data_IF_055627464715
#
_entry.id   IF_055627464715
#
_cell.length_a   1.000
_cell.length_b   1.000
_cell.length_c   1.000
_cell.angle_alpha   90.00
_cell.angle_beta   90.00
_cell.angle_gamma   90.00
#
_symmetry.space_group_name_H-M   'P 1'
#
loop_
_entity.id
_entity.type
_entity.pdbx_description
1 polymer ?
#
# COMPACT_ATOMS: atom_id res chain seq x y z
N UNK A 1 -24.22 -7.89 22.60
CA UNK A 1 -22.74 -8.96 23.20
C UNK A 1 -21.51 -7.76 23.35
N UNK A 2 -21.42 -8.53 25.19
CA UNK A 2 -20.54 -7.54 25.78
C UNK A 2 -18.97 -6.84 25.50
N UNK A 3 -19.35 -5.29 24.99
CA UNK A 3 -18.38 -4.61 24.11
C UNK A 3 -17.12 -4.51 25.25
N UNK A 4 -16.96 -4.93 26.33
CA UNK A 4 -15.74 -5.03 27.55
C UNK A 4 -14.49 -5.41 27.34
N UNK A 5 -14.35 -6.48 25.92
CA UNK A 5 -13.21 -7.03 25.37
C UNK A 5 -12.64 -6.77 24.30
N UNK A 6 -11.56 -6.19 24.32
CA UNK A 6 -10.67 -6.26 23.81
C UNK A 6 -10.48 -7.58 21.92
N UNK A 7 -10.60 -7.09 21.01
CA UNK A 7 -10.39 -7.85 20.07
C UNK A 7 -9.18 -9.01 19.84
N UNK A 8 -9.00 -9.50 19.03
CA UNK A 8 -8.01 -9.95 18.47
C UNK A 8 -8.11 -9.37 16.64
N UNK A 9 -6.89 -8.73 16.21
CA UNK A 9 -7.34 -8.12 14.80
C UNK A 9 -6.39 -8.63 14.18
N UNK A 10 -7.08 -9.74 13.11
CA UNK A 10 -6.30 -10.69 12.29
C UNK A 10 -6.54 -9.58 10.89
N UNK A 11 -4.85 -9.39 10.64
CA UNK A 11 -4.48 -9.10 9.41
C UNK A 11 -3.29 -9.43 8.92
N UNK A 12 -2.78 -10.34 8.82
CA UNK A 12 -1.69 -10.66 7.90
C UNK A 12 -1.42 -10.88 6.93
N UNK A 13 -2.05 -9.92 6.04
CA UNK A 13 -1.67 -9.54 4.47
C UNK A 13 -0.43 -10.09 4.02
N UNK A 14 -0.48 -10.06 3.15
CA UNK A 14 1.10 -10.30 2.35
C UNK A 14 0.87 -8.86 1.08
N UNK A 15 -0.05 -8.05 1.08
CA UNK A 15 -0.11 -7.33 -0.15
C UNK A 15 -0.04 -5.65 0.76
N UNK A 16 1.08 -5.14 0.20
CA UNK A 16 1.10 -3.75 0.90
C UNK A 16 0.03 -2.71 1.24
N UNK A 17 -0.57 -2.93 -0.54
CA UNK A 17 -1.59 -1.84 -0.02
C UNK A 17 -2.64 -2.20 0.30
N UNK A 18 -3.52 -3.38 0.87
CA UNK A 18 -4.18 -3.49 0.95
C UNK A 18 -3.57 -3.36 2.90
N UNK A 19 -2.43 -3.88 3.14
CA UNK A 19 -2.14 -3.58 4.55
C UNK A 19 -2.22 -2.00 4.71
N UNK A 20 -1.45 -0.80 3.95
CA UNK A 20 -1.82 0.56 4.29
C UNK A 20 -3.41 0.75 4.13
N UNK A 21 -4.21 0.54 3.56
CA UNK A 21 -6.07 1.05 3.54
C UNK A 21 -6.17 0.37 4.70
N UNK A 22 -6.33 -0.96 5.29
CA UNK A 22 -6.62 -1.23 6.32
C UNK A 22 -5.97 -0.64 7.63
N UNK A 23 -4.61 -0.06 7.84
CA UNK A 23 -4.18 -0.05 8.84
C UNK A 23 -4.67 1.58 9.88
N UNK A 24 -5.74 2.63 9.22
CA UNK A 24 -6.58 3.09 9.40
C UNK A 24 -7.34 3.08 10.24
N UNK A 25 -8.05 1.83 9.88
CA UNK A 25 -9.54 0.94 11.03
C UNK A 25 -8.88 0.29 12.27
N UNK A 26 -7.34 -0.40 11.70
CA UNK A 26 -6.79 -0.97 12.95
C UNK A 26 -6.86 0.00 14.18
N UNK A 27 -6.16 1.24 13.21
CA UNK A 27 -5.90 2.60 14.66
C UNK A 27 -7.43 2.86 15.54
N UNK A 28 -8.71 2.89 14.29
CA UNK A 28 -9.49 3.35 14.96
C UNK A 28 -10.00 2.26 15.98
N UNK A 29 -10.16 1.33 15.82
CA UNK A 29 -9.94 0.07 17.10
C UNK A 29 -9.20 0.19 18.15
N UNK A 30 -7.88 0.64 18.02
CA UNK A 30 -6.84 0.35 18.82
C UNK A 30 -7.61 1.53 20.05
N UNK A 31 -8.12 2.66 19.02
CA UNK A 31 -8.61 4.07 19.59
C UNK A 31 -9.83 3.76 20.95
N UNK A 32 -10.53 2.83 20.83
CA UNK A 32 -11.71 2.31 21.55
C UNK A 32 -11.21 1.15 22.74
N UNK A 33 -9.99 0.29 21.72
CA UNK A 33 -9.91 -1.18 22.51
C UNK A 33 -8.30 -1.39 22.58
N UNK A 34 -7.49 -0.47 22.83
CA UNK A 34 -6.03 -0.23 23.31
C UNK A 34 -5.31 -1.15 23.55
N UNK A 35 -6.33 -2.17 24.14
CA UNK A 35 -5.34 -3.44 24.53
C UNK A 35 -6.37 -5.26 23.38
N UNK A 36 -6.29 -4.67 22.40
CA UNK A 36 -6.32 -4.88 21.01
C UNK A 36 -5.38 -5.89 21.05
N UNK A 37 -5.11 -7.19 20.56
CA UNK A 37 -4.10 -7.71 20.04
C UNK A 37 -4.07 -7.82 18.54
N UNK A 38 -3.13 -6.56 17.87
CA UNK A 38 -2.98 -7.08 16.38
C UNK A 38 -1.81 -8.09 15.90
N UNK A 39 -2.84 -8.93 14.99
CA UNK A 39 -1.74 -9.97 14.51
C UNK A 39 -1.72 -9.59 12.76
N UNK A 40 -0.23 -9.63 12.66
CA UNK A 40 0.46 -9.09 11.27
C UNK A 40 1.40 -9.81 10.29
N UNK A 41 1.61 -9.73 9.39
CA UNK A 41 2.62 -10.52 8.76
C UNK A 41 3.78 -9.88 9.24
N UNK A 42 5.06 -10.52 9.20
CA UNK A 42 5.91 -9.95 9.65
C UNK A 42 6.96 -9.17 8.76
N UNK A 43 6.80 -9.55 7.59
CA UNK A 43 7.06 -8.19 6.71
C UNK A 43 6.78 -6.66 6.85
N UNK A 44 5.41 -6.88 7.66
CA UNK A 44 4.98 -4.89 7.61
C UNK A 44 4.99 -5.07 8.90
N UNK A 45 6.12 -5.67 9.92
CA UNK A 45 6.09 -5.57 11.32
C UNK A 45 6.73 -4.23 11.22
N UNK A 46 8.08 -3.60 10.54
CA UNK A 46 8.54 -2.50 10.36
C UNK A 46 7.78 -1.12 10.26
N UNK A 47 6.61 -1.44 9.36
CA UNK A 47 5.52 -0.36 9.07
C UNK A 47 4.39 -0.64 10.13
N UNK A 48 4.29 -1.26 10.76
CA UNK A 48 3.48 -1.32 11.96
C UNK A 48 4.00 -0.25 13.05
N UNK A 49 5.61 -0.61 13.17
CA UNK A 49 5.78 0.29 14.41
C UNK A 49 6.04 1.37 14.35
N UNK A 50 6.23 1.94 12.85
CA UNK A 50 6.34 3.33 12.96
C UNK A 50 4.45 4.14 12.84
N UNK A 51 3.16 3.05 13.05
CA UNK A 51 1.98 3.72 12.61
C UNK A 51 1.11 3.91 14.08
N UNK A 52 1.19 2.08 14.57
CA UNK A 52 0.45 1.78 15.47
C UNK A 52 1.13 2.17 16.58
N UNK A 53 0.35 2.45 17.93
CA UNK A 53 1.20 3.30 19.04
C UNK A 53 2.02 2.35 20.13
N UNK A 54 3.25 2.80 20.48
CA UNK A 54 4.26 2.12 20.85
C UNK A 54 4.13 1.11 22.06
N UNK A 55 2.52 1.00 22.75
CA UNK A 55 1.75 0.22 23.46
C UNK A 55 1.47 -1.03 22.91
N UNK A 56 1.10 -0.81 21.64
CA UNK A 56 0.29 -1.73 20.60
C UNK A 56 0.52 -3.19 20.48
N UNK A 57 -0.31 -3.95 21.47
CA UNK A 57 0.46 -5.27 21.39
C UNK A 57 0.13 -5.85 20.01
N UNK A 58 1.28 -6.14 19.10
CA UNK A 58 1.43 -7.40 17.89
C UNK A 58 2.13 -8.23 18.50
N UNK A 59 1.38 -9.44 17.30
CA UNK A 59 1.80 -10.46 17.09
C UNK A 59 2.60 -10.90 15.92
N UNK A 60 3.51 -11.36 15.37
CA UNK A 60 4.29 -11.43 13.92
C UNK A 60 3.52 -12.66 13.62
N UNK A 61 2.91 -13.06 11.81
CA UNK A 61 2.43 -13.90 11.78
C UNK A 61 4.21 -14.40 10.88
N UNK A 62 5.15 -15.53 11.38
CA UNK A 62 6.10 -15.76 10.62
C UNK A 62 6.24 -16.29 9.33
N UNK A 63 5.45 -15.89 8.26
CA UNK A 63 5.27 -16.74 7.28
C UNK A 63 6.33 -16.97 6.37
N UNK A 64 7.46 -16.36 6.32
CA UNK A 64 8.88 -16.69 5.54
C UNK A 64 9.51 -18.01 6.20
N UNK A 65 9.11 -18.12 7.59
CA UNK A 65 10.11 -18.99 8.22
C UNK A 65 9.15 -20.22 7.78
N UNK A 66 8.00 -20.18 7.53
CA UNK A 66 6.78 -21.29 7.40
C UNK A 66 6.88 -21.53 5.89
N UNK A 67 7.60 -21.08 4.59
CA UNK A 67 8.02 -21.14 3.74
C UNK A 67 8.31 -22.91 3.22
N UNK A 68 7.81 -23.02 1.83
CA UNK A 68 7.85 -24.37 1.54
C UNK A 68 9.34 -25.04 1.14
N UNK A 69 10.33 -24.04 1.28
CA UNK A 69 11.53 -24.31 1.65
C UNK A 69 12.68 -24.31 2.83
N UNK A 70 11.92 -24.05 3.26
CA UNK A 70 12.39 -24.50 5.00
C UNK A 70 12.08 -25.41 5.85
N UNK A 71 12.99 -25.87 6.56
CA UNK A 71 13.45 -27.64 7.11
C UNK A 71 11.87 -27.82 7.53
N UNK A 72 11.46 -29.14 7.72
CA UNK A 72 9.75 -29.39 8.08
C UNK A 72 9.72 -29.33 9.64
N UNK A 73 10.65 -29.58 10.72
CA UNK A 73 10.63 -29.27 11.89
C UNK A 73 10.76 -28.11 12.39
N UNK A 74 11.51 -26.91 11.42
CA UNK A 74 11.04 -25.49 12.02
C UNK A 74 10.34 -25.15 11.61
N UNK A 75 9.62 -25.55 10.68
CA UNK A 75 8.23 -24.78 10.10
C UNK A 75 6.98 -24.79 11.28
N UNK A 76 7.42 -26.33 12.15
CA UNK A 76 6.45 -27.26 12.92
C UNK A 76 6.89 -26.25 14.35
N UNK A 77 8.02 -25.77 14.67
CA UNK A 77 8.37 -25.15 15.69
C UNK A 77 7.36 -23.70 15.65
N UNK A 78 8.05 -23.25 14.58
CA UNK A 78 7.57 -21.61 14.38
C UNK A 78 6.09 -21.54 14.43
N UNK A 79 5.14 -22.21 13.82
CA UNK A 79 3.96 -22.40 13.81
C UNK A 79 3.28 -23.30 15.03
N UNK A 80 3.84 -24.03 16.11
CA UNK A 80 3.54 -24.38 17.56
C UNK A 80 3.68 -23.16 17.99
N UNK A 81 4.83 -22.59 17.93
CA UNK A 81 5.11 -20.85 19.08
C UNK A 81 3.91 -20.01 18.83
N UNK A 82 3.99 -19.29 17.10
CA UNK A 82 2.94 -18.49 17.31
C UNK A 82 1.61 -18.90 17.30
N UNK A 83 1.30 -20.09 17.15
CA UNK A 83 -0.06 -20.70 17.83
C UNK A 83 -0.59 -20.58 19.53
N UNK A 84 0.85 -20.97 20.65
CA UNK A 84 1.00 -20.84 21.69
C UNK A 84 0.69 -19.42 21.78
N UNK A 85 1.45 -18.15 21.13
CA UNK A 85 1.46 -16.52 21.70
C UNK A 85 -0.16 -16.40 20.98
N UNK A 86 -0.56 -16.46 20.03
CA UNK A 86 -1.92 -16.10 19.77
C UNK A 86 -2.75 -16.75 20.35
N UNK A 87 -3.15 -17.98 20.79
CA UNK A 87 -3.93 -18.41 22.17
C UNK A 87 -3.99 -17.88 23.56
N UNK A 88 -2.27 -17.47 23.82
CA UNK A 88 -2.44 -16.76 24.87
C UNK A 88 -3.44 -15.51 24.92
N UNK A 89 -3.84 -14.74 24.23
CA UNK A 89 -4.69 -13.68 24.06
C UNK A 89 -5.36 -13.20 24.87
N UNK A 90 -6.46 -14.34 25.29
CA UNK A 90 -7.45 -14.50 26.44
C UNK A 90 -8.58 -14.03 25.70
N UNK A 91 -9.06 -13.62 24.85
CA UNK A 91 -10.33 -12.66 24.30
C UNK A 91 -11.10 -14.03 23.51
N UNK A 92 -12.19 -13.20 23.32
CA UNK A 92 -13.37 -14.58 22.70
C UNK A 92 -13.60 -14.05 21.16
N UNK A 93 -13.09 -12.71 21.13
CA UNK A 93 -13.45 -12.39 20.00
C UNK A 93 -12.29 -12.23 18.88
N UNK A 94 -12.36 -12.38 17.78
CA UNK A 94 -11.11 -12.08 16.41
C UNK A 94 -12.09 -11.31 15.72
N UNK A 95 -11.37 -10.23 15.01
CA UNK A 95 -11.91 -9.88 13.50
C UNK A 95 -10.77 -10.27 12.26
N UNK A 96 -11.10 -10.75 11.12
CA UNK A 96 -10.24 -11.07 10.24
C UNK A 96 -10.36 -9.96 9.15
N UNK A 97 -9.74 -9.09 8.95
CA UNK A 97 -9.72 -8.28 8.16
C UNK A 97 -9.29 -8.67 6.93
N UNK A 98 -8.68 -10.24 6.54
CA UNK A 98 -8.15 -10.59 4.99
C UNK A 98 -9.26 -11.44 4.31
N UNK A 99 -9.89 -12.29 5.45
CA UNK A 99 -10.45 -13.22 4.98
C UNK A 99 -10.44 -14.31 3.75
N UNK A 100 -9.30 -14.45 3.67
CA UNK A 100 -8.57 -15.81 2.84
C UNK A 100 -8.61 -16.90 3.82
N UNK A 101 -8.83 -18.19 2.98
CA UNK A 101 -8.94 -19.50 3.35
C UNK A 101 -7.68 -19.54 4.37
N UNK A 102 -6.94 -19.37 4.87
CA UNK A 102 -5.76 -19.20 5.81
C UNK A 102 -6.18 -18.98 6.85
N UNK A 103 -6.59 -17.21 6.97
CA UNK A 103 -6.72 -16.43 7.75
C UNK A 103 -8.31 -17.10 8.74
N UNK A 104 -8.88 -17.58 8.16
CA UNK A 104 -10.24 -18.27 8.38
C UNK A 104 -10.16 -19.54 9.33
N UNK A 105 -9.02 -20.06 8.25
CA UNK A 105 -8.36 -21.46 9.64
C UNK A 105 -7.80 -20.53 10.64
N UNK A 106 -6.49 -19.86 11.12
CA UNK A 106 -6.22 -19.59 11.96
C UNK A 106 -7.16 -18.79 12.95
N UNK A 107 -8.51 -18.22 12.28
CA UNK A 107 -9.88 -17.58 13.22
C UNK A 107 -9.92 -18.61 14.03
N UNK A 108 -10.28 -19.68 13.34
CA UNK A 108 -11.17 -21.10 13.79
C UNK A 108 -9.62 -21.82 15.30
N UNK A 109 -8.86 -21.33 14.87
CA UNK A 109 -7.72 -22.03 15.92
C UNK A 109 -7.61 -20.98 16.98
N UNK A 110 -7.30 -19.55 16.75
CA UNK A 110 -7.55 -18.64 17.82
C UNK A 110 -8.07 -19.20 19.07
N UNK A 111 -9.36 -20.27 18.93
CA UNK A 111 -10.78 -20.66 20.07
C UNK A 111 -11.33 -19.58 20.27
N UNK A 112 -11.66 -18.54 19.81
CA UNK A 112 -12.28 -17.76 19.98
C UNK A 112 -14.08 -18.23 19.32
N UNK A 113 -14.88 -17.86 20.51
CA UNK A 113 -15.82 -17.82 19.91
C UNK A 113 -16.85 -18.10 18.91
N UNK A 114 -16.79 -15.87 19.26
CA UNK A 114 -16.92 -15.09 18.05
C UNK A 114 -16.10 -14.81 17.26
N UNK A 115 -16.26 -15.32 15.70
CA UNK A 115 -15.07 -15.24 14.65
C UNK A 115 -15.60 -14.05 13.64
N UNK A 116 -15.57 -12.83 13.63
CA UNK A 116 -15.93 -12.46 12.63
C UNK A 116 -15.22 -11.73 11.23
N UNK A 117 -15.73 -12.34 10.24
CA UNK A 117 -14.71 -12.51 8.90
C UNK A 117 -15.85 -12.08 7.83
N UNK A 118 -14.98 -12.17 6.50
CA UNK A 118 -16.27 -11.59 5.55
C UNK A 118 -16.16 -13.05 4.74
N UNK A 119 -17.60 -12.84 3.77
CA UNK A 119 -17.72 -13.92 2.40
C UNK A 119 -16.60 -14.09 1.83
N UNK A 120 -16.11 -15.16 1.13
CA UNK A 120 -14.58 -15.18 0.51
C UNK A 120 -13.83 -16.14 0.32
N UNK A 121 -13.54 -17.24 -0.38
CA UNK A 121 -12.60 -18.31 -1.04
C UNK A 121 -12.43 -19.44 0.02
N UNK A 122 -13.98 -19.80 0.25
CA UNK A 122 -14.15 -20.80 1.54
C UNK A 122 -13.83 -20.45 3.01
N UNK A 123 -13.46 -19.27 3.40
CA UNK A 123 -13.09 -18.00 4.25
C UNK A 123 -13.98 -18.41 5.48
N UNK A 124 -15.63 -18.30 4.90
CA UNK A 124 -16.91 -18.20 5.37
C UNK A 124 -17.21 -19.38 6.74
N UNK A 125 -16.52 -20.62 6.20
CA UNK A 125 -16.64 -22.24 6.77
C UNK A 125 -16.18 -21.75 8.20
N UNK A 126 -15.20 -20.83 8.59
CA UNK A 126 -14.79 -21.19 9.89
C UNK A 126 -14.91 -20.20 10.83
N UNK A 127 -16.10 -18.78 10.44
CA UNK A 127 -16.48 -17.97 11.03
C UNK A 127 -17.74 -18.07 11.75
N UNK A 128 -18.51 -17.51 13.02
CA UNK A 128 -19.57 -17.50 13.38
C UNK A 128 -20.38 -16.44 12.88
N UNK A 129 -19.95 -15.46 12.61
CA UNK A 129 -20.03 -14.19 12.23
C UNK A 129 -19.54 -14.06 10.69
N UNK A 130 -20.59 -13.78 10.12
CA UNK A 130 -19.52 -13.50 8.34
C UNK A 130 -20.76 -12.28 7.76
N UNK A 131 -19.82 -11.25 7.50
CA UNK A 131 -19.94 -10.04 6.92
C UNK A 131 -20.06 -9.97 5.44
N UNK A 132 -20.67 -9.07 4.64
CA UNK A 132 -20.50 -9.62 3.04
C UNK A 132 -20.35 -7.96 2.91
N UNK A 133 -18.64 -7.73 2.97
CA UNK A 133 -18.86 -6.22 2.53
C UNK A 133 -18.86 -5.83 1.33
N UNK A 134 -19.83 -4.55 0.77
CA UNK A 134 -19.50 -4.53 -0.30
C UNK A 134 -18.04 -4.14 -1.12
N UNK A 135 -17.89 -5.04 -1.94
CA UNK A 135 -16.33 -5.03 -2.47
C UNK A 135 -16.61 -4.47 -4.01
N UNK A 136 -17.88 -3.88 -4.14
CA UNK A 136 -17.81 -2.56 -5.43
C UNK A 136 -17.44 -1.98 -4.91
N UNK A 137 -17.75 -1.10 -3.40
CA UNK A 137 -17.14 -0.06 -2.90
C UNK A 137 -15.62 -0.10 -3.03
N UNK A 138 -15.04 1.47 -2.23
CA UNK A 138 -13.71 1.38 -1.86
C UNK A 138 -13.44 0.32 -0.86
N UNK A 139 -12.33 -0.23 -1.52
CA UNK A 139 -11.37 -1.29 -0.31
C UNK A 139 -11.75 -1.02 1.00
N UNK A 140 -10.98 0.14 1.35
CA UNK A 140 -10.94 1.03 2.29
C UNK A 140 -12.33 0.70 3.50
N UNK A 141 -13.56 1.46 2.69
CA UNK A 141 -14.45 1.24 3.21
C UNK A 141 -15.24 -0.34 3.59
N UNK A 142 -14.63 -1.27 2.39
CA UNK A 142 -15.03 -2.61 2.97
C UNK A 142 -14.09 -3.13 4.16
N UNK A 143 -12.85 -2.72 4.45
CA UNK A 143 -12.32 -2.80 6.03
C UNK A 143 -12.98 -1.99 7.22
N UNK A 144 -14.00 -1.21 6.90
CA UNK A 144 -14.61 -0.39 8.12
C UNK A 144 -15.89 -0.87 8.22
N UNK A 145 -16.63 -1.82 7.59
CA UNK A 145 -17.53 -2.58 7.48
C UNK A 145 -17.40 -3.51 8.25
N UNK A 146 -16.17 -4.22 8.08
CA UNK A 146 -15.78 -5.48 8.96
C UNK A 146 -16.04 -5.03 10.30
N UNK A 147 -15.50 -4.17 10.77
CA UNK A 147 -15.07 -3.61 12.26
C UNK A 147 -16.03 -2.87 12.59
N UNK A 148 -17.21 -2.73 11.78
CA UNK A 148 -18.08 -1.33 11.75
C UNK A 148 -18.97 -1.53 13.42
N UNK A 149 -18.65 -2.94 14.13
CA UNK A 149 -19.40 -2.63 15.73
C UNK A 149 -18.08 -2.43 16.82
N UNK A 150 -17.32 -2.26 16.55
CA UNK A 150 -15.69 -2.02 17.61
C UNK A 150 -15.71 -0.41 16.86
N UNK A 151 -16.16 0.62 16.00
CA UNK A 151 -15.91 1.67 16.19
C UNK A 151 -17.09 2.87 15.67
N UNK A 152 -17.16 4.05 15.59
CA UNK A 152 -18.20 4.93 15.79
C UNK A 152 -17.80 5.06 14.08
N UNK A 153 -19.40 5.72 13.73
CA UNK A 153 -19.53 5.45 12.14
C UNK A 153 -18.43 6.62 11.44
N UNK A 154 -18.03 7.39 12.05
CA UNK A 154 -17.01 7.91 11.05
C UNK A 154 -15.90 7.52 10.55
N UNK A 155 -15.28 7.98 9.22
CA UNK A 155 -14.15 7.16 8.89
C UNK A 155 -13.20 7.68 9.18
N UNK A 156 -12.38 7.31 9.58
CA UNK A 156 -11.12 7.42 9.57
C UNK A 156 -9.98 8.18 8.69
N UNK A 157 -9.19 9.63 9.09
CA UNK A 157 -8.29 9.53 7.96
C UNK A 157 -7.74 8.77 7.16
N UNK A 158 -7.45 8.80 6.11
CA UNK A 158 -6.59 8.09 5.27
C UNK A 158 -4.98 8.41 5.54
N UNK A 159 -4.80 9.39 5.94
CA UNK A 159 -3.34 9.43 6.22
C UNK A 159 -2.60 8.70 7.72
N UNK A 160 -1.49 8.40 7.42
CA UNK A 160 -1.30 7.69 8.79
C UNK A 160 -0.05 8.36 9.40
N UNK A 161 -0.50 8.12 10.51
CA UNK A 161 0.54 9.10 11.77
C UNK A 161 1.67 8.54 11.76
N UNK A 162 2.75 8.53 11.03
CA UNK A 162 4.01 7.99 11.19
C UNK A 162 4.97 8.66 12.07
N UNK A 163 5.42 7.84 12.81
CA UNK A 163 7.11 8.37 13.66
C UNK A 163 7.77 7.64 13.50
N UNK A 164 8.22 8.57 12.11
CA UNK A 164 9.77 8.95 11.40
C UNK A 164 11.16 9.02 12.60
N UNK A 165 11.59 7.75 13.30
CA UNK A 165 13.03 8.05 14.02
C UNK A 165 14.03 8.92 13.25
N UNK A 166 14.94 9.72 13.92
CA UNK A 166 15.77 10.61 13.24
C UNK A 166 16.67 9.79 12.80
N UNK A 167 17.30 8.94 12.54
CA UNK A 167 18.17 8.24 11.92
C UNK A 167 17.74 8.01 9.91
N UNK A 168 16.41 7.94 10.37
CA UNK A 168 15.59 7.63 8.70
C UNK A 168 15.57 9.10 8.46
N UNK A 169 15.40 10.36 8.98
CA UNK A 169 15.84 11.42 8.43
C UNK A 169 16.63 11.96 8.11
N UNK A 170 17.80 11.46 8.80
CA UNK A 170 19.25 12.10 8.62
C UNK A 170 19.67 11.44 7.28
N UNK A 171 19.49 10.16 6.56
CA UNK A 171 19.68 9.28 5.82
C UNK A 171 19.09 9.99 4.56
N UNK A 172 17.46 10.51 4.73
CA UNK A 172 16.94 11.10 3.58
C UNK A 172 17.64 12.94 3.26
N UNK A 173 17.81 13.41 4.56
CA UNK A 173 18.70 14.78 4.25
C UNK A 173 20.20 15.18 3.31
N UNK A 174 20.56 13.84 3.53
CA UNK A 174 21.75 13.31 2.83
C UNK A 174 21.63 13.70 1.15
N UNK A 175 20.45 12.80 0.79
CA UNK A 175 19.97 12.53 -0.17
C UNK A 175 19.47 13.59 -0.97
N UNK A 176 18.69 14.12 -0.55
CA UNK A 176 18.05 15.49 -0.83
C UNK A 176 19.19 16.70 -0.99
N UNK A 177 20.06 16.99 -0.27
CA UNK A 177 21.45 17.99 -0.21
C UNK A 177 22.13 17.23 -1.81
N UNK A 178 21.95 16.16 -2.40
CA UNK A 178 22.84 15.34 -3.30
C UNK A 178 22.23 16.08 -4.25
N UNK A 179 20.84 15.85 -4.97
CA UNK A 179 19.90 16.51 -5.63
C UNK A 179 20.38 17.71 -5.77
N UNK A 180 21.24 18.24 -5.26
CA UNK A 180 21.81 20.04 -5.70
C UNK A 180 20.62 21.37 -5.73
N UNK A 181 19.62 20.83 -5.00
CA UNK A 181 18.22 21.89 -4.94
C UNK A 181 17.21 21.66 -6.17
N UNK A 182 17.46 20.43 -6.49
CA UNK A 182 16.14 20.02 -7.56
C UNK A 182 15.37 19.45 -6.33
N UNK A 183 13.74 19.46 -6.97
CA UNK A 183 12.69 18.86 -6.27
C UNK A 183 13.04 17.38 -6.12
N UNK A 184 12.67 16.33 -5.77
CA UNK A 184 12.88 15.14 -5.73
C UNK A 184 11.26 14.94 -6.44
N UNK A 185 11.50 13.77 -7.14
CA UNK A 185 9.97 13.07 -7.90
C UNK A 185 10.04 11.60 -7.23
N UNK A 186 9.53 10.82 -6.39
CA UNK A 186 9.39 9.88 -6.68
C UNK A 186 8.66 8.70 -7.73
N UNK A 187 9.15 7.92 -7.87
CA UNK A 187 8.54 7.09 -9.45
C UNK A 187 8.24 5.96 -9.59
N UNK A 188 7.77 5.07 -9.60
CA UNK A 188 7.49 3.37 -9.14
C UNK A 188 7.21 2.53 -10.70
N UNK A 189 7.83 2.25 -11.39
CA UNK A 189 7.48 2.01 -12.60
C UNK A 189 6.71 0.28 -12.53
N UNK A 190 7.18 -0.55 -11.60
CA UNK A 190 6.51 -1.87 -11.16
C UNK A 190 5.23 -2.02 -11.06
N UNK A 191 5.15 -2.81 -11.35
CA UNK A 191 3.53 -3.86 -10.48
C UNK A 191 3.59 -5.28 -10.35
N UNK A 192 2.75 -5.74 -9.68
CA UNK A 192 2.70 -7.16 -9.18
C UNK A 192 2.35 -8.16 -10.76
N UNK A 193 1.69 -7.67 -11.61
CA UNK A 193 0.91 -8.24 -12.64
C UNK A 193 0.79 -7.31 -13.23
N UNK A 194 0.81 -7.99 -15.00
CA UNK A 194 1.84 -7.12 -15.83
C UNK A 194 0.68 -6.51 -16.79
N UNK A 195 -0.91 -6.29 -16.16
CA UNK A 195 -1.58 -5.92 -17.16
C UNK A 195 -1.98 -4.06 -16.52
N UNK A 196 -0.92 -3.90 -15.26
CA UNK A 196 -0.85 -2.68 -14.61
C UNK A 196 0.13 -1.61 -15.49
N UNK A 197 1.06 -2.76 -15.90
CA UNK A 197 2.39 -1.58 -16.27
C UNK A 197 2.22 -0.89 -17.02
N UNK A 198 2.58 0.10 -16.89
CA UNK A 198 2.70 1.03 -18.11
C UNK A 198 3.68 1.01 -18.89
N UNK A 199 3.77 1.24 -20.54
CA UNK A 199 5.05 0.65 -21.36
C UNK A 199 6.36 1.45 -20.45
N UNK A 200 7.26 0.61 -20.68
CA UNK A 200 8.40 1.21 -20.11
C UNK A 200 9.29 2.65 -20.82
N UNK A 201 9.02 2.68 -22.33
CA UNK A 201 9.29 3.80 -23.05
C UNK A 201 8.75 5.17 -22.54
N UNK A 202 7.30 4.46 -22.06
CA UNK A 202 6.52 5.97 -21.54
C UNK A 202 7.18 6.47 -20.14
N UNK A 203 7.62 5.48 -19.40
CA UNK A 203 8.49 5.76 -17.98
C UNK A 203 9.61 6.59 -18.19
N UNK A 204 10.53 6.07 -19.44
CA UNK A 204 11.45 7.25 -19.91
C UNK A 204 11.48 8.15 -20.32
N UNK A 205 10.17 8.49 -21.00
CA UNK A 205 9.84 9.63 -21.54
C UNK A 205 9.42 10.62 -20.34
N UNK A 206 8.35 10.30 -19.86
CA UNK A 206 7.78 11.30 -18.55
C UNK A 206 8.98 11.56 -17.80
N UNK A 207 10.22 10.76 -17.55
CA UNK A 207 11.52 11.42 -16.58
C UNK A 207 12.01 12.03 -17.79
N UNK A 208 11.97 12.31 -19.39
CA UNK A 208 12.61 13.16 -19.45
C UNK A 208 11.69 14.67 -19.76
N UNK A 209 10.62 14.41 -19.69
CA UNK A 209 9.69 15.45 -19.44
C UNK A 209 9.59 16.52 -18.14
N UNK A 210 10.14 15.33 -17.04
CA UNK A 210 10.26 15.95 -15.27
C UNK A 210 11.70 16.61 -15.25
N UNK A 211 12.55 15.92 -15.89
CA UNK A 211 13.51 16.12 -15.92
C UNK A 211 14.16 18.03 -16.73
N UNK A 212 13.43 18.02 -18.10
CA UNK A 212 13.55 19.05 -18.54
C UNK A 212 12.17 20.39 -17.51
N UNK A 213 11.57 20.03 -16.71
CA UNK A 213 10.85 20.36 -15.85
C UNK A 213 11.79 21.34 -14.70
N UNK A 214 12.81 20.52 -14.51
CA UNK A 214 13.60 21.05 -13.38
C UNK A 214 13.13 20.40 -12.40
N UNK A 215 12.63 18.75 -12.50
CA UNK A 215 12.57 17.94 -11.03
C UNK A 215 13.93 17.00 -11.27
N UNK A 216 13.99 16.38 -10.16
CA UNK A 216 14.92 15.20 -9.86
C UNK A 216 14.33 13.66 -9.48
N UNK A 217 13.97 12.95 -10.46
CA UNK A 217 13.39 11.50 -9.99
C UNK A 217 14.28 10.82 -9.10
N UNK A 218 13.66 10.33 -8.94
CA UNK A 218 13.68 9.17 -7.83
C UNK A 218 13.26 7.81 -7.87
N UNK A 219 13.92 6.84 -8.22
CA UNK A 219 13.33 5.29 -8.89
C UNK A 219 12.76 4.85 -7.39
N UNK A 220 11.65 4.06 -6.43
CA UNK A 220 11.42 3.55 -5.62
C UNK A 220 11.09 2.18 -6.20
N UNK A 221 11.39 0.96 -4.97
CA UNK A 221 10.61 -0.71 -5.74
C UNK A 221 11.10 -1.40 -4.91
N UNK A 222 10.55 -2.53 -4.77
CA UNK A 222 11.27 -3.86 -3.89
C UNK A 222 10.96 -4.56 -4.97
N UNK A 223 11.94 -5.91 -4.82
CA UNK A 223 12.54 -7.03 -5.45
C UNK A 223 12.65 -6.87 -5.98
N UNK A 224 13.06 -7.84 -6.94
CA UNK A 224 13.82 -8.50 -8.23
C UNK A 224 12.99 -8.07 -9.50
N UNK A 225 11.60 -8.05 -9.65
CA UNK A 225 10.92 -7.46 -11.01
C UNK A 225 10.80 -6.02 -11.05
N UNK A 226 11.08 -5.48 -9.83
CA UNK A 226 11.33 -4.00 -10.01
C UNK A 226 12.18 -3.51 -10.40
N UNK A 227 13.24 -4.23 -9.91
CA UNK A 227 14.75 -3.42 -10.11
C UNK A 227 15.11 -3.80 -11.72
N UNK A 228 14.79 -5.45 -12.52
CA UNK A 228 14.89 -5.32 -13.76
C UNK A 228 14.17 -4.61 -14.31
N UNK A 229 12.60 -3.42 -14.21
CA UNK A 229 11.92 -2.85 -14.73
C UNK A 229 12.64 -1.43 -14.79
N UNK A 230 12.99 -1.15 -13.54
CA UNK A 230 13.61 -0.05 -13.52
C UNK A 230 15.27 0.22 -14.34
N UNK A 231 15.95 -0.65 -13.87
CA UNK A 231 17.00 -1.14 -15.07
C UNK A 231 16.76 -0.94 -16.59
N UNK A 232 15.89 -1.94 -16.77
CA UNK A 232 15.34 -1.79 -18.49
C UNK A 232 14.82 -0.29 -18.67
N UNK A 233 14.31 0.41 -18.12
CA UNK A 233 13.30 1.97 -17.82
C UNK A 233 14.83 3.14 -18.24
N UNK A 234 15.86 2.98 -16.80
CA UNK A 234 17.11 3.75 -16.87
C UNK A 234 18.05 3.84 -17.90
N UNK A 235 18.11 2.05 -18.77
CA UNK A 235 18.91 1.92 -19.82
C UNK A 235 18.29 2.99 -20.85
N UNK A 236 17.19 3.60 -21.26
CA UNK A 236 16.37 4.56 -22.39
C UNK A 236 16.80 6.02 -21.97
N UNK A 237 17.28 6.08 -20.80
CA UNK A 237 17.15 7.74 -20.24
C UNK A 237 18.17 8.45 -21.00
N UNK A 238 19.32 8.00 -21.82
CA UNK A 238 20.39 8.96 -22.52
C UNK A 238 21.28 9.42 -22.09
N UNK A 239 21.51 9.17 -20.73
CA UNK A 239 22.13 10.04 -19.87
C UNK A 239 21.77 10.75 -18.45
N UNK A 240 20.32 10.99 -18.97
CA UNK A 240 19.72 11.72 -17.35
C UNK A 240 19.55 10.98 -16.35
N UNK A 241 20.31 11.99 -15.42
CA UNK A 241 20.80 11.79 -14.16
C UNK A 241 19.50 11.12 -13.12
N UNK A 242 19.55 10.32 -12.42
CA UNK A 242 18.22 9.50 -11.49
C UNK A 242 18.88 8.83 -10.19
N UNK A 243 18.29 8.77 -9.58
CA UNK A 243 18.70 8.25 -8.27
C UNK A 243 17.47 6.93 -8.08
N UNK A 244 18.42 6.03 -8.13
CA UNK A 244 17.72 4.35 -8.04
C UNK A 244 18.08 3.71 -6.37
N UNK A 245 16.44 3.94 -5.75
CA UNK A 245 16.23 3.41 -4.45
C UNK A 245 15.93 2.15 -4.23
N UNK A 246 15.42 1.44 -5.13
CA UNK A 246 14.96 -0.08 -5.37
C UNK A 246 16.02 -0.67 -4.70
N UNK A 247 15.26 -1.94 -3.41
CA UNK A 247 15.55 -2.12 -2.83
C UNK A 247 16.62 -1.46 -1.89
N UNK A 248 16.86 -0.33 -1.36
CA UNK A 248 17.66 0.14 -0.57
C UNK A 248 17.30 1.08 0.73
N UNK A 249 15.80 0.76 0.73
CA UNK A 249 15.35 2.07 1.98
C UNK A 249 14.91 1.24 2.68
N UNK A 250 14.34 1.73 3.85
CA UNK A 250 13.66 0.82 5.13
C UNK A 250 12.46 1.54 4.35
N UNK A 251 11.00 1.06 4.98
CA UNK A 251 9.94 1.44 5.21
C UNK A 251 9.85 3.40 5.83
N UNK A 252 10.88 2.91 6.67
CA UNK A 252 11.40 4.65 7.57
C UNK A 252 11.64 5.77 6.61
N UNK A 253 12.74 4.87 6.04
CA UNK A 253 13.26 6.10 4.86
C UNK A 253 12.66 6.45 4.07
N UNK A 254 11.57 5.39 3.49
CA UNK A 254 10.85 5.32 1.89
C UNK A 254 9.35 6.45 2.63
N UNK A 255 8.92 6.29 3.54
CA UNK A 255 8.37 7.12 4.07
C UNK A 255 8.34 8.19 4.08
N UNK A 256 9.81 8.60 4.69
CA UNK A 256 10.36 10.18 4.76
C UNK A 256 10.80 10.50 3.22
N UNK A 257 11.53 9.65 2.34
CA UNK A 257 11.42 10.04 1.20
C UNK A 257 10.43 10.74 0.23
N UNK A 258 9.12 10.05 0.74
CA UNK A 258 8.18 10.80 0.25
C UNK A 258 7.37 11.74 0.57
N UNK A 259 7.60 12.25 2.08
CA UNK A 259 7.51 13.39 2.80
C UNK A 259 8.34 15.02 2.01
N UNK A 260 9.71 14.34 1.91
CA UNK A 260 10.36 15.23 1.17
C UNK A 260 10.32 15.38 -0.49
N UNK A 261 9.64 14.53 -1.02
CA UNK A 261 9.27 14.77 -2.70
C UNK A 261 7.94 15.50 -3.04
N UNK A 262 8.06 16.16 -3.91
CA UNK A 262 6.74 16.88 -4.24
C UNK A 262 5.84 16.51 -4.85
N UNK A 263 6.19 15.06 -5.41
CA UNK A 263 4.86 14.54 -5.68
C UNK A 263 5.26 12.92 -6.17
N UNK A 264 4.39 11.72 -6.05
CA UNK A 264 4.72 10.56 -6.59
C UNK A 264 3.75 10.31 -7.72
N UNK A 265 4.41 9.22 -8.89
CA UNK A 265 4.01 8.88 -10.04
C UNK A 265 4.22 7.45 -9.87
N UNK A 266 2.96 6.41 -10.33
CA UNK A 266 3.25 5.15 -10.42
C UNK A 266 2.18 4.09 -10.73
N UNK A 267 2.30 3.26 -11.40
CA UNK A 267 1.01 2.44 -11.61
C UNK A 267 -0.32 2.07 -10.25
N UNK A 268 -1.18 1.26 -10.26
CA UNK A 268 -1.96 1.03 -9.14
C UNK A 268 -1.32 -0.41 -8.47
N UNK A 269 -0.55 0.53 -7.08
CA UNK A 269 0.60 -0.32 -6.58
C UNK A 269 0.49 0.02 -4.80
N UNK A 270 1.52 -1.52 -4.54
CA UNK A 270 1.51 -0.94 -3.01
C UNK A 270 2.06 0.19 -2.51
N UNK A 271 2.97 0.74 -3.25
CA UNK A 271 4.05 1.72 -3.34
C UNK A 271 2.95 3.17 -3.12
N UNK A 272 1.90 2.98 -4.31
CA UNK A 272 1.12 4.46 -4.55
C UNK A 272 0.20 4.29 -3.12
N UNK A 273 -0.14 3.60 -2.59
CA UNK A 273 -0.96 3.50 -1.26
C UNK A 273 -0.28 4.27 -0.43
N UNK A 274 0.79 3.29 -0.24
CA UNK A 274 2.13 3.83 1.04
C UNK A 274 1.95 5.49 0.74
N UNK A 275 2.47 5.79 -0.43
CA UNK A 275 2.87 7.21 -0.87
C UNK A 275 1.34 8.11 -0.52
N UNK A 276 0.21 7.72 -0.61
CA UNK A 276 -0.97 8.29 -0.56
C UNK A 276 -0.87 8.75 0.86
N UNK A 277 -0.74 7.69 1.83
CA UNK A 277 -0.50 7.71 2.66
C UNK A 277 0.16 8.61 4.10
N UNK A 278 1.11 9.02 3.30
CA UNK A 278 1.94 10.01 3.58
C UNK A 278 1.25 11.60 3.52
N UNK A 279 0.37 11.88 2.47
CA UNK A 279 -0.05 13.42 2.46
C UNK A 279 0.52 13.66 1.29
N UNK A 280 1.58 13.00 0.55
CA UNK A 280 2.29 13.81 -1.07
C UNK A 280 1.41 13.64 -2.13
N UNK A 281 1.52 14.76 -2.74
CA UNK A 281 0.40 14.28 -3.93
C UNK A 281 0.67 13.15 -4.90
N UNK A 282 -0.19 12.20 -5.06
CA UNK A 282 0.09 10.55 -5.86
C UNK A 282 -0.67 11.61 -7.31
N UNK A 283 0.23 11.05 -8.44
CA UNK A 283 -0.38 10.70 -9.75
C UNK A 283 -0.51 9.15 -10.04
N UNK A 284 -1.34 8.64 -9.93
CA UNK A 284 -1.79 7.39 -9.98
C UNK A 284 -2.29 6.69 -11.34
N UNK A 285 -1.48 6.03 -12.14
CA UNK A 285 -1.41 5.58 -13.63
C UNK A 285 -2.46 3.99 -13.68
N UNK A 286 -4.12 4.53 -14.08
CA UNK A 286 -4.42 3.37 -13.84
C UNK A 286 -5.09 2.40 -15.18
N UNK A 287 -5.08 1.64 -15.16
CA UNK A 287 -5.49 0.89 -16.74
C UNK A 287 -6.74 0.13 -16.94
N UNK A 288 -6.68 -1.64 -16.70
CA UNK A 288 -8.36 -1.86 -16.72
C UNK A 288 -8.71 -1.97 -15.29
N UNK A 289 -7.62 -1.64 -14.17
CA UNK A 289 -8.31 -2.12 -12.62
C UNK A 289 -9.44 -1.08 -12.45
N UNK A 290 -10.31 -1.24 -11.52
CA UNK A 290 -11.18 -0.30 -11.24
C UNK A 290 -11.16 0.81 -9.90
N UNK A 291 -10.80 1.71 -10.19
CA UNK A 291 -10.46 2.95 -9.39
C UNK A 291 -11.62 3.20 -8.39
N UNK A 292 -13.01 2.70 -8.78
CA UNK A 292 -13.65 2.64 -7.27
C UNK A 292 -13.27 2.16 -6.11
N UNK A 293 -12.64 1.02 -6.36
CA UNK A 293 -12.12 -0.48 -5.36
C UNK A 293 -10.42 0.57 -5.18
N UNK A 294 -9.80 0.63 -5.64
CA UNK A 294 -8.39 0.82 -5.30
C UNK A 294 -7.42 2.55 -5.84
N UNK A 295 -8.43 3.89 -5.82
CA UNK A 295 -8.29 4.39 -6.35
C UNK A 295 -6.99 5.06 -4.35
N UNK A 296 -5.93 5.63 -4.84
CA UNK A 296 -5.52 6.70 -3.77
C UNK A 296 -6.01 7.32 -2.86
N UNK A 297 -6.31 6.46 -1.70
CA UNK A 297 -6.75 7.92 -0.65
C UNK A 297 -5.94 9.10 -0.16
N UNK A 298 -6.63 10.34 -0.70
CA UNK A 298 -6.27 11.31 0.47
C UNK A 298 -6.24 12.70 -0.83
N UNK A 299 -6.69 13.90 -0.48
CA UNK A 299 -6.89 15.27 -0.88
C UNK A 299 -6.25 15.27 -2.11
N UNK A 300 -5.35 15.38 -2.21
CA UNK A 300 -4.04 15.67 -3.39
C UNK A 300 -4.03 14.17 -4.51
N UNK A 301 -4.81 13.22 -4.11
CA UNK A 301 -4.94 12.03 -5.45
C UNK A 301 -5.60 12.07 -6.70
N UNK A 302 -4.47 12.26 -7.82
CA UNK A 302 -5.12 12.55 -8.62
C UNK A 302 -5.07 10.90 -9.95
N UNK A 303 -6.23 10.59 -9.83
CA UNK A 303 -6.21 9.43 -11.23
C UNK A 303 -5.79 10.02 -12.45
N UNK A 304 -5.12 9.12 -13.26
CA UNK A 304 -4.79 9.55 -14.64
C UNK A 304 -4.89 7.81 -15.42
N UNK A 305 -5.40 8.36 -16.67
CA UNK A 305 -6.20 7.28 -17.54
C UNK A 305 -5.76 7.64 -18.86
N UNK A 306 -5.47 6.83 -19.73
CA UNK A 306 -5.77 6.70 -21.25
C UNK A 306 -7.42 7.01 -21.84
N UNK A 307 -7.13 7.65 -22.94
CA UNK A 307 -7.85 8.48 -23.78
C UNK A 307 -8.74 7.20 -24.15
N UNK A 308 -8.59 6.22 -24.23
CA UNK A 308 -9.01 5.08 -24.87
C UNK A 308 -9.57 3.83 -23.10
N UNK A 309 -10.88 3.72 -23.26
CA UNK A 309 -11.12 2.87 -22.67
C UNK A 309 -11.08 0.54 -23.12
N UNK A 310 -10.81 0.05 -21.77
CA UNK A 310 -10.42 -1.24 -22.18
C UNK A 310 -12.19 -1.78 -22.21
N UNK A 311 -12.70 -2.90 -23.66
CA UNK A 311 -14.11 -2.70 -23.88
C UNK A 311 -14.36 -3.57 -23.05
N UNK A 312 -16.28 -4.42 -22.96
CA UNK A 312 -16.44 -4.96 -21.92
C UNK A 312 -15.73 -6.40 -21.86
N UNK A 313 -15.05 -7.19 -23.31
CA UNK A 313 -14.53 -8.07 -22.67
C UNK A 313 -13.24 -8.25 -21.76
N UNK A 314 -13.10 -7.26 -20.83
CA UNK A 314 -11.71 -6.80 -20.13
C UNK A 314 -11.89 -7.18 -19.17
N UNK A 315 -12.06 -8.34 -18.65
CA UNK A 315 -11.93 -8.65 -17.11
C UNK A 315 -10.89 -8.72 -16.11
N UNK A 316 -9.66 -7.85 -16.83
CA UNK A 316 -8.41 -6.98 -15.94
C UNK A 316 -7.24 -7.93 -16.36
N UNK A 317 -7.40 -9.43 -16.54
CA UNK A 317 -6.62 -10.60 -16.78
C UNK A 317 -6.79 -11.23 -17.62
N UNK A 318 -7.63 -11.05 -18.67
CA UNK A 318 -7.88 -11.16 -19.90
C UNK A 318 -8.64 -10.00 -20.72
N UNK A 319 -7.81 -9.66 -21.82
CA UNK A 319 -8.36 -8.34 -22.42
C UNK A 319 -8.02 -8.76 -24.11
N UNK A 320 -9.13 -8.80 -24.82
CA UNK A 320 -9.00 -8.92 -26.11
C UNK A 320 -8.28 -7.45 -26.64
N UNK A 321 -8.13 -6.62 -26.42
CA UNK A 321 -7.88 -5.00 -26.89
C UNK A 321 -6.02 -4.97 -26.08
N UNK A 322 -5.65 -5.87 -25.74
CA UNK A 322 -4.22 -5.93 -25.56
C UNK A 322 -3.71 -4.51 -24.64
N UNK A 323 -4.77 -4.37 -23.41
CA UNK A 323 -4.64 -3.20 -22.50
C UNK A 323 -4.34 -1.75 -23.17
N UNK A 324 -5.33 -1.55 -24.49
CA UNK A 324 -4.84 -0.36 -25.32
C UNK A 324 -5.23 0.73 -24.05
N UNK A 325 -6.29 0.54 -22.94
CA UNK A 325 -6.55 1.86 -22.15
C UNK A 325 -4.72 2.79 -21.48
N UNK A 326 -3.75 1.63 -21.27
CA UNK A 326 -2.67 1.70 -20.61
C UNK A 326 -1.51 2.20 -21.83
N UNK A 327 -1.80 1.80 -23.21
CA UNK A 327 -0.94 2.37 -24.42
C UNK A 327 -1.70 3.55 -24.75
N UNK A 328 -2.94 4.00 -24.35
CA UNK A 328 -3.44 5.15 -24.80
C UNK A 328 -3.21 6.26 -23.65
N UNK A 329 -2.51 5.64 -22.52
CA UNK A 329 -1.97 6.66 -21.53
C UNK A 329 -0.89 7.23 -21.81
N UNK A 330 -0.62 8.69 -22.61
CA UNK A 330 0.25 8.92 -22.86
C UNK A 330 1.45 9.95 -21.56
N UNK A 331 2.58 9.88 -21.58
CA UNK A 331 3.48 10.63 -21.05
C UNK A 331 3.03 11.95 -20.67
N UNK A 332 2.64 12.94 -21.98
CA UNK A 332 1.76 14.14 -22.45
C UNK A 332 0.98 14.49 -21.08
N UNK A 333 0.20 13.84 -21.98
CA UNK A 333 -0.96 13.83 -21.04
C UNK A 333 -0.95 13.55 -19.06
N UNK A 334 0.05 12.56 -18.46
CA UNK A 334 0.68 12.74 -17.26
C UNK A 334 0.99 14.37 -16.71
N UNK A 335 2.20 14.54 -17.42
CA UNK A 335 2.72 15.32 -17.47
C UNK A 335 1.83 16.97 -17.55
N UNK A 336 0.69 16.61 -18.21
CA UNK A 336 -0.38 17.68 -18.44
C UNK A 336 -1.19 17.48 -16.86
N UNK A 337 -1.66 16.73 -16.56
CA UNK A 337 -2.23 16.72 -15.00
C UNK A 337 -1.22 17.32 -14.28
N UNK A 338 0.15 16.51 -14.25
CA UNK A 338 0.80 17.26 -13.27
C UNK A 338 1.48 18.94 -13.04
N UNK A 339 1.28 19.63 -14.38
CA UNK A 339 1.29 20.87 -14.77
C UNK A 339 0.17 21.72 -14.27
N UNK A 340 -1.04 21.25 -14.55
CA UNK A 340 -2.39 21.70 -13.96
C UNK A 340 -2.77 21.80 -12.39
N UNK A 341 -2.22 20.43 -11.80
CA UNK A 341 -2.56 20.52 -10.63
C UNK A 341 -1.27 20.89 -9.18
N UNK A 342 -0.10 21.27 -10.05
CA UNK A 342 1.16 21.17 -9.14
C UNK A 342 1.90 22.21 -9.60
N UNK A 343 2.78 22.39 -11.07
CA UNK A 343 3.22 23.13 -11.33
C UNK A 343 2.95 24.37 -11.50
N UNK A 344 1.95 24.67 -12.53
CA UNK A 344 0.88 25.78 -13.11
C UNK A 344 0.60 26.94 -11.84
N UNK A 345 0.68 26.08 -10.47
CA UNK A 345 0.17 27.32 -9.53
C UNK A 345 1.56 27.61 -9.22
N UNK A 346 2.84 26.96 -9.15
CA UNK A 346 3.89 28.06 -8.40
C UNK A 346 3.95 29.30 -9.09
N UNK A 347 4.08 28.96 -11.01
CA UNK A 347 4.07 30.43 -11.38
C UNK A 347 2.77 31.50 -11.42
N UNK A 348 1.76 31.23 -11.08
CA UNK A 348 0.89 32.39 -10.29
C UNK A 348 1.18 32.86 -8.95
N UNK A 349 1.69 31.97 -8.22
CA UNK A 349 2.38 32.61 -7.28
C UNK A 349 3.64 33.49 -6.67
N UNK A 350 4.65 32.84 -7.63
CA UNK A 350 5.54 33.98 -8.10
C UNK A 350 5.70 34.69 -8.60
N UNK A 351 4.68 35.03 -9.08
CA UNK A 351 4.30 36.50 -10.40
C UNK A 351 3.26 37.52 -9.58
N UNK A 352 3.10 37.15 -8.30
CA UNK A 352 2.42 38.28 -7.41
C UNK A 352 3.57 38.51 -6.15
N UNK A 353 4.81 37.88 -6.34
CA UNK A 353 5.70 38.58 -5.21
C UNK A 353 7.11 39.45 -6.03
#
# INVERSE_FOLDING_TARGET
MNPEKAPILLFPTHFLGNFVLGLPWVLKVLESHPDALVVLDVRFGPLAAMVLPPQTRTLLFPRSEMAKDKPFFSRLSHYWRFMRAFRGARTDTILDLEGERFTGVLARLSGCSNRVGHTGKRAELFYTDIRDPNYKNHRFKAFGEIVSEYVDEVAPSSSLPYRIGASAGETIEKLVTAAAGKNLVAVHPGASVSYKLWPGEYFAELVTLLHEAGLQVVWVGAGENDAEIIDAVTAQLGGIEVFNFCNRLSFAELAELYRRCRFFVGGDSGPMHLAASTGIPVFALFGPSDEAIWAPLGENSYMVRGSEACGEDCDTFRCSFNYRCMASLRPQSVMAVINDKILGHDTAQAAED
#
